data_IF_068176193312
#
_entry.id   IF_068176193312
#
_cell.length_a   1.000
_cell.length_b   1.000
_cell.length_c   1.000
_cell.angle_alpha   90.00
_cell.angle_beta   90.00
_cell.angle_gamma   90.00
#
_symmetry.space_group_name_H-M   'P 1'
#
loop_
_entity.id
_entity.type
_entity.pdbx_description
1 polymer ?
#
# COMPACT_ATOMS: atom_id res chain seq x y z
N UNK A 1 7.28 -10.68 18.00
CA UNK A 1 7.76 -9.95 16.66
C UNK A 1 7.90 -10.97 15.51
N UNK A 2 7.16 -11.17 14.58
CA UNK A 2 7.95 -11.83 13.12
C UNK A 2 7.72 -10.51 11.97
N UNK A 3 8.99 -10.41 11.49
CA UNK A 3 8.61 -9.68 9.59
C UNK A 3 7.78 -10.59 8.69
N UNK A 4 7.02 -9.79 8.39
CA UNK A 4 6.31 -11.10 7.42
C UNK A 4 6.39 -9.62 6.42
N UNK A 5 5.35 -10.65 5.18
CA UNK A 5 5.23 -10.00 3.71
C UNK A 5 3.77 -10.13 3.31
N UNK A 6 3.24 -8.98 3.24
CA UNK A 6 1.65 -9.47 2.25
C UNK A 6 1.71 -8.65 1.17
N UNK A 7 1.71 -9.35 0.72
CA UNK A 7 0.88 -9.31 -0.74
C UNK A 7 -0.13 -9.34 -1.11
N UNK A 8 -1.06 -8.40 -2.42
CA UNK A 8 -2.18 -8.54 -2.68
C UNK A 8 -2.59 -7.59 -3.86
N UNK A 9 -3.54 -7.54 -4.49
CA UNK A 9 -4.07 -7.18 -5.50
C UNK A 9 -5.44 -6.97 -5.39
N UNK A 10 -5.70 -5.33 -5.84
CA UNK A 10 -7.33 -4.73 -6.09
C UNK A 10 -7.37 -4.60 -7.15
N UNK A 11 -8.90 -4.39 -7.36
CA UNK A 11 -9.14 -3.67 -8.55
C UNK A 11 -10.41 -1.89 -8.17
N UNK A 12 -9.78 -1.25 -8.93
CA UNK A 12 -10.91 0.09 -8.61
C UNK A 12 -12.39 -0.15 -8.73
N UNK A 13 -12.47 0.69 -8.01
CA UNK A 13 -14.20 1.01 -8.16
C UNK A 13 -14.53 2.13 -9.10
N UNK A 14 -13.92 2.18 -9.49
CA UNK A 14 -14.64 3.83 -10.36
C UNK A 14 -13.28 4.46 -11.47
N UNK A 15 -13.62 5.70 -11.36
CA UNK A 15 -11.95 6.08 -12.59
C UNK A 15 -11.33 6.85 -11.18
N UNK A 16 -10.06 6.34 -11.85
CA UNK A 16 -9.39 7.00 -10.65
C UNK A 16 -8.16 7.78 -11.39
N UNK A 17 -7.66 8.69 -10.87
CA UNK A 17 -6.36 10.08 -11.52
C UNK A 17 -5.24 10.12 -11.05
N UNK A 18 -4.31 10.77 -11.76
CA UNK A 18 -3.06 11.23 -10.48
C UNK A 18 -3.36 11.35 -9.42
N UNK A 19 -4.79 12.51 -9.03
CA UNK A 19 -4.61 13.33 -7.44
C UNK A 19 -4.65 11.96 -7.06
N UNK A 20 -5.69 11.24 -7.14
CA UNK A 20 -5.90 9.87 -6.04
C UNK A 20 -4.56 8.94 -6.07
N UNK A 21 -3.98 8.78 -7.09
CA UNK A 21 -2.50 7.94 -6.63
C UNK A 21 -1.55 8.64 -5.40
N UNK A 22 -1.41 10.21 -5.93
CA UNK A 22 -0.83 10.69 -5.42
C UNK A 22 -1.57 10.87 -3.25
N UNK A 23 -2.84 10.92 -3.17
CA UNK A 23 -3.50 11.30 -2.68
C UNK A 23 -3.27 9.66 -1.54
N UNK A 24 -3.36 8.71 -1.95
CA UNK A 24 -2.89 7.48 -1.69
C UNK A 24 -1.21 7.14 -1.07
N UNK A 25 -0.09 7.55 -1.70
CA UNK A 25 1.63 7.81 -1.32
C UNK A 25 1.20 8.40 -0.69
N UNK A 26 0.92 9.95 -0.60
CA UNK A 26 1.32 10.35 0.72
C UNK A 26 0.50 10.39 2.07
N UNK A 27 -0.67 9.70 1.95
CA UNK A 27 -1.28 9.07 3.20
C UNK A 27 -0.02 7.86 3.55
N UNK A 28 0.00 7.13 2.73
CA UNK A 28 1.47 6.08 3.13
C UNK A 28 2.54 6.58 3.55
N UNK A 29 2.80 7.08 2.77
CA UNK A 29 4.18 7.58 3.53
C UNK A 29 4.04 8.91 4.28
N UNK A 30 3.34 9.11 5.18
CA UNK A 30 2.89 9.88 6.42
C UNK A 30 3.15 8.36 7.66
N UNK A 31 1.93 7.57 7.23
CA UNK A 31 1.16 6.85 8.17
C UNK A 31 2.23 5.72 8.22
N UNK A 32 2.73 5.06 7.16
CA UNK A 32 3.29 4.00 7.54
C UNK A 32 4.86 3.69 8.04
N UNK A 33 5.81 5.14 7.64
CA UNK A 33 7.25 4.90 8.58
C UNK A 33 7.11 4.88 10.09
N UNK A 34 6.12 5.76 10.88
CA UNK A 34 6.03 5.21 12.43
C UNK A 34 5.72 4.19 12.84
N UNK A 35 5.13 3.11 11.95
CA UNK A 35 4.49 1.99 12.39
C UNK A 35 5.66 0.84 11.95
N UNK A 36 6.75 1.67 11.23
CA UNK A 36 7.73 -0.01 10.66
C UNK A 36 7.32 -0.03 9.45
N UNK A 37 6.33 0.05 9.48
CA UNK A 37 6.02 -0.59 7.67
C UNK A 37 6.91 -0.11 6.33
N UNK A 38 7.58 -0.84 5.84
CA UNK A 38 7.76 -0.67 4.06
C UNK A 38 6.89 -1.07 3.07
N UNK A 39 7.08 -1.31 2.02
CA UNK A 39 6.41 -1.61 1.02
C UNK A 39 6.78 -0.80 -0.79
N UNK A 40 5.81 -1.17 -1.31
CA UNK A 40 5.62 -0.58 -3.03
C UNK A 40 4.20 -1.04 -3.23
N UNK A 41 3.68 0.34 -4.10
CA UNK A 41 2.26 0.14 -4.65
C UNK A 41 2.33 0.44 -6.05
N UNK A 42 2.21 -0.46 -6.66
CA UNK A 42 1.77 -0.01 -8.53
C UNK A 42 0.26 -0.48 -9.05
N UNK A 43 0.22 0.91 -9.61
CA UNK A 43 -0.76 0.58 -10.59
C UNK A 43 -0.80 0.93 -12.32
N UNK A 44 -2.16 -0.48 -12.71
CA UNK A 44 -2.09 -0.20 -13.92
C UNK A 44 -3.01 -1.18 -14.06
N UNK A 45 -3.67 -0.99 -15.36
CA UNK A 45 -4.72 -1.38 -16.30
C UNK A 45 -6.09 -2.04 -14.98
N UNK A 46 -6.30 -0.71 -14.52
CA UNK A 46 -7.18 -0.71 -13.73
C UNK A 46 -7.18 -1.32 -11.92
N UNK A 47 -6.26 -2.33 -11.89
CA UNK A 47 -5.43 -2.91 -10.55
C UNK A 47 -4.58 -2.40 -9.83
N UNK A 48 -4.25 -2.40 -8.54
CA UNK A 48 -3.61 -2.48 -8.11
C UNK A 48 -2.61 -3.47 -7.40
N UNK A 49 -1.42 -3.66 -7.09
CA UNK A 49 -0.20 -4.35 -6.53
C UNK A 49 0.39 -3.84 -5.82
N UNK A 50 0.27 -4.36 -4.35
CA UNK A 50 0.85 -3.76 -2.88
C UNK A 50 1.35 -4.87 -2.60
N UNK A 51 2.42 -4.65 -1.83
CA UNK A 51 3.38 -5.56 -0.91
C UNK A 51 3.72 -4.40 0.24
N UNK A 52 3.10 -5.18 1.57
CA UNK A 52 3.61 -4.36 2.71
C UNK A 52 4.36 -5.07 3.55
N UNK A 53 5.16 -4.47 3.94
CA UNK A 53 6.42 -5.67 4.64
C UNK A 53 7.02 -5.15 6.24
N UNK A 54 6.73 -5.88 7.29
CA UNK A 54 6.62 -5.04 8.67
C UNK A 54 6.87 -6.03 9.23
N UNK A 55 6.22 -5.75 11.02
CA UNK A 55 5.60 -7.06 11.84
C UNK A 55 4.37 -7.24 11.72
N UNK A 56 4.12 -8.84 11.92
CA UNK A 56 2.99 -9.46 11.84
C UNK A 56 1.68 -8.61 11.98
N UNK A 57 1.47 -8.28 13.53
CA UNK A 57 0.33 -7.51 14.15
C UNK A 57 0.26 -5.99 13.42
N UNK A 58 1.25 -5.17 13.25
CA UNK A 58 0.89 -3.66 12.35
C UNK A 58 0.56 -4.19 10.79
N UNK A 59 0.97 -5.42 10.32
CA UNK A 59 0.53 -5.58 8.92
C UNK A 59 -0.80 -5.35 8.62
N UNK A 60 -1.30 -6.49 9.51
CA UNK A 60 -2.87 -6.58 9.39
C UNK A 60 -3.25 -5.82 10.05
#
# INVERSE_FOLDING_TARGET
MALVQLLYTSKISGKIGMADLTQIKDAAANHNPPLGISGMLCFGEGYFLQVLEGDAVTVN
#
